data_IF_682364972563
#
_entry.id   IF_682364972563
#
_cell.length_a   1.000
_cell.length_b   1.000
_cell.length_c   1.000
_cell.angle_alpha   90.00
_cell.angle_beta   90.00
_cell.angle_gamma   90.00
#
_symmetry.space_group_name_H-M   'P 1'
#
loop_
_entity.id
_entity.type
_entity.pdbx_description
1 polymer ?
#
# COMPACT_ATOMS: atom_id res chain seq x y z
N UNK A 1 -32.24 -10.49 -5.32
CA UNK A 1 -30.75 -10.61 -5.16
C UNK A 1 -30.33 -11.46 -5.80
N UNK A 2 -29.38 -10.98 -7.22
CA UNK A 2 -28.74 -11.96 -8.21
C UNK A 2 -27.30 -12.03 -7.71
N UNK A 3 -27.01 -12.98 -7.25
CA UNK A 3 -25.88 -13.93 -6.94
C UNK A 3 -25.33 -13.84 -7.83
N UNK A 4 -23.53 -13.41 -8.05
CA UNK A 4 -22.69 -13.33 -8.93
C UNK A 4 -21.34 -14.16 -8.28
N UNK A 5 -20.26 -14.81 -9.36
CA UNK A 5 -18.99 -15.00 -9.03
C UNK A 5 -18.32 -14.11 -8.67
N UNK A 6 -17.50 -14.07 -7.65
CA UNK A 6 -16.45 -12.75 -7.59
C UNK A 6 -16.01 -12.77 -8.32
N UNK A 7 -15.48 -13.51 -9.25
CA UNK A 7 -14.68 -13.48 -10.33
C UNK A 7 -15.22 -12.50 -11.73
N UNK A 8 -15.94 -12.66 -11.76
CA UNK A 8 -16.84 -12.04 -12.87
C UNK A 8 -17.17 -10.73 -13.09
N UNK A 9 -17.25 -10.10 -11.66
CA UNK A 9 -17.88 -8.63 -11.97
C UNK A 9 -16.28 -7.98 -11.09
N UNK A 10 -15.24 -8.50 -10.19
CA UNK A 10 -14.34 -7.56 -9.36
C UNK A 10 -13.30 -7.86 -10.09
N UNK A 11 -12.69 -6.91 -10.12
CA UNK A 11 -10.94 -6.81 -10.06
C UNK A 11 -10.19 -6.51 -8.97
N UNK A 12 -9.21 -7.36 -8.39
CA UNK A 12 -8.07 -6.80 -7.13
C UNK A 12 -6.91 -6.62 -7.99
N UNK A 13 -6.57 -5.75 -6.86
CA UNK A 13 -5.81 -5.10 -6.58
C UNK A 13 -5.01 -5.18 -5.31
N UNK A 14 -3.31 -5.87 -5.48
CA UNK A 14 -2.86 -6.38 -4.01
C UNK A 14 -2.35 -7.97 -4.06
N UNK A 15 -2.00 -8.31 -3.17
CA UNK A 15 -1.62 -9.64 -2.94
C UNK A 15 -2.86 -10.13 -2.30
N UNK A 16 -3.98 -11.12 -2.78
CA UNK A 16 -4.71 -12.00 -2.58
C UNK A 16 -4.38 -13.48 -2.14
N UNK A 17 -4.79 -13.70 -1.37
CA UNK A 17 -5.23 -15.10 -0.89
C UNK A 17 -5.84 -15.68 -1.44
N UNK A 18 -5.79 -16.31 -2.98
CA UNK A 18 -7.42 -17.51 -3.53
C UNK A 18 -7.16 -18.70 -3.26
N UNK A 19 -6.80 -19.08 -2.22
CA UNK A 19 -7.12 -20.72 -1.99
C UNK A 19 -8.83 -21.48 -2.34
N UNK A 20 -9.51 -19.67 -1.49
CA UNK A 20 -10.71 -19.86 -1.71
C UNK A 20 -11.16 -18.52 -2.94
N UNK A 21 -11.98 -19.23 -3.99
CA UNK A 21 -11.67 -18.04 -4.95
C UNK A 21 -13.01 -17.58 -4.71
N UNK A 22 -13.61 -17.63 -4.30
CA UNK A 22 -15.26 -17.09 -3.55
C UNK A 22 -15.29 -16.11 -3.06
N UNK A 23 -13.84 -16.14 -1.88
CA UNK A 23 -14.12 -15.31 -0.60
C UNK A 23 -12.70 -15.07 -0.92
N UNK A 24 -11.60 -14.01 -1.98
CA UNK A 24 -10.66 -13.18 -1.83
C UNK A 24 -10.13 -13.04 -0.37
N UNK A 25 -9.08 -13.25 -0.06
CA UNK A 25 -8.66 -12.70 1.31
C UNK A 25 -7.24 -12.31 1.61
N UNK A 26 -7.26 -10.79 2.04
CA UNK A 26 -6.05 -9.47 1.53
C UNK A 26 -6.01 -9.37 3.30
N UNK A 27 -4.51 -9.24 3.63
CA UNK A 27 -4.17 -8.40 4.80
C UNK A 27 -2.99 -7.31 4.76
N UNK A 28 -2.57 -6.93 3.51
CA UNK A 28 -1.53 -6.16 3.00
C UNK A 28 -2.28 -4.61 2.87
N UNK A 29 -2.04 -3.52 3.30
CA UNK A 29 -2.40 -2.05 3.34
C UNK A 29 -2.24 -2.10 1.74
N UNK A 30 -3.48 -0.92 1.24
CA UNK A 30 -3.70 -0.61 -0.16
C UNK A 30 -4.17 -2.00 -0.57
N UNK A 31 -4.34 -3.17 -0.51
CA UNK A 31 -5.01 -3.69 -1.02
C UNK A 31 -6.84 -3.65 -1.32
N UNK A 32 -6.77 -3.90 -2.80
CA UNK A 32 -8.34 -3.45 -2.98
C UNK A 32 -8.85 -3.90 -3.88
N UNK A 33 -10.11 -3.69 -3.86
CA UNK A 33 -11.77 -4.62 -4.78
C UNK A 33 -12.05 -3.15 -5.61
N UNK A 34 -12.47 -3.66 -6.95
CA UNK A 34 -12.76 -2.87 -8.04
C UNK A 34 -13.85 -3.09 -8.45
N UNK A 35 -14.60 -2.18 -8.65
CA UNK A 35 -16.23 -2.90 -9.39
C UNK A 35 -16.67 -2.08 -9.89
N UNK A 36 -17.70 -1.96 -10.97
CA UNK A 36 -18.92 -1.35 -11.72
C UNK A 36 -20.04 -1.82 -11.73
N UNK A 37 -20.84 -0.77 -11.27
CA UNK A 37 -22.13 -1.21 -11.48
C UNK A 37 -23.00 -0.23 -11.98
N UNK A 38 -23.98 -0.49 -12.16
CA UNK A 38 -25.70 0.58 -12.53
C UNK A 38 -26.26 0.35 -11.40
N UNK A 39 -27.25 1.52 -10.79
CA UNK A 39 -28.03 1.45 -9.89
C UNK A 39 -27.71 2.69 -8.69
N UNK A 40 -28.38 2.50 -7.40
CA UNK A 40 -28.62 3.84 -6.67
C UNK A 40 -27.49 3.64 -5.35
N UNK A 41 -27.62 2.16 -5.23
CA UNK A 41 -26.71 1.65 -4.08
C UNK A 41 -25.58 0.53 -4.63
N UNK A 42 -24.88 0.48 -3.17
CA UNK A 42 -24.23 -1.17 -3.19
C UNK A 42 -23.96 -1.71 -1.54
N UNK A 43 -24.30 -3.12 -1.54
CA UNK A 43 -23.65 -3.52 -0.23
C UNK A 43 -22.66 -4.42 -0.47
N UNK A 44 -21.67 -4.56 0.68
CA UNK A 44 -20.74 -5.87 0.20
C UNK A 44 -21.31 -6.82 1.99
N UNK A 45 -20.73 -7.70 2.10
CA UNK A 45 -20.49 -9.10 2.70
C UNK A 45 -19.22 -9.51 3.08
N UNK A 46 -18.61 -8.89 3.55
CA UNK A 46 -16.98 -9.53 4.56
C UNK A 46 -16.81 -10.09 5.64
N UNK A 47 -15.62 -10.21 5.89
CA UNK A 47 -15.38 -10.95 7.29
C UNK A 47 -14.30 -10.22 7.59
N UNK A 48 -13.87 -10.14 8.56
CA UNK A 48 -12.76 -9.71 9.14
C UNK A 48 -12.42 -10.37 10.56
N UNK A 49 -10.65 -10.50 10.49
CA UNK A 49 -10.35 -11.51 11.23
C UNK A 49 -10.26 -11.11 13.02
N UNK A 50 -10.11 -10.08 12.71
CA UNK A 50 -9.76 -9.04 14.37
C UNK A 50 -10.57 -7.88 14.91
N UNK A 51 -11.52 -7.60 14.01
CA UNK A 51 -12.49 -6.14 14.05
C UNK A 51 -11.64 -5.30 14.14
N UNK A 52 -10.37 -5.05 13.64
CA UNK A 52 -9.84 -3.82 13.87
C UNK A 52 -9.39 -3.22 11.76
N UNK A 53 -10.08 -3.59 11.46
CA UNK A 53 -9.86 -3.16 9.96
C UNK A 53 -10.82 -2.10 9.62
N UNK A 54 -9.93 -1.12 8.47
CA UNK A 54 -10.76 -0.29 7.86
C UNK A 54 -10.60 -0.51 6.37
N UNK A 55 -11.97 0.35 5.89
CA UNK A 55 -11.59 0.45 4.40
C UNK A 55 -12.13 1.48 4.30
N UNK A 56 -11.29 1.95 2.77
CA UNK A 56 -11.63 3.61 2.36
C UNK A 56 -12.64 3.17 1.26
N UNK A 57 -13.69 4.01 1.45
CA UNK A 57 -15.01 3.83 -0.11
C UNK A 57 -14.81 4.76 -0.93
N UNK A 58 -14.04 4.37 -2.49
CA UNK A 58 -13.84 5.46 -3.16
C UNK A 58 -15.06 5.50 -4.83
N UNK A 59 -15.85 6.25 -4.68
CA UNK A 59 -16.97 6.48 -5.83
C UNK A 59 -16.90 7.03 -6.86
N UNK A 60 -17.20 6.55 -8.28
CA UNK A 60 -16.88 7.29 -9.60
C UNK A 60 -15.25 8.34 -9.01
N UNK A 61 -14.28 7.63 -8.46
CA UNK A 61 -13.07 8.48 -7.96
C UNK A 61 -12.63 9.28 -7.29
N UNK A 62 -13.87 9.84 -6.43
CA UNK A 62 -13.89 10.55 -5.26
C UNK A 62 -13.68 9.48 -4.27
N UNK A 63 -13.27 9.60 -3.25
CA UNK A 63 -12.97 9.31 -2.13
C UNK A 63 -14.22 9.94 -1.01
N UNK A 64 -15.17 8.85 -0.32
CA UNK A 64 -16.52 9.52 0.33
C UNK A 64 -16.16 8.82 1.67
N UNK A 65 -15.89 8.18 2.08
CA UNK A 65 -15.67 7.97 3.54
C UNK A 65 -15.12 6.69 3.73
N UNK A 66 -14.91 6.16 5.06
CA UNK A 66 -14.35 4.90 5.52
C UNK A 66 -15.14 3.94 6.07
N UNK A 67 -15.01 2.79 6.27
CA UNK A 67 -15.90 1.45 7.27
C UNK A 67 -14.62 0.95 7.92
N UNK A 68 -15.47 0.84 9.72
CA UNK A 68 -14.78 -0.29 9.95
C UNK A 68 -15.53 -1.34 10.03
N UNK A 69 -14.49 -2.48 9.82
CA UNK A 69 -14.87 -3.97 9.54
C UNK A 69 -15.41 -4.15 11.28
N UNK A 70 -16.47 -5.26 11.25
CA UNK A 70 -16.51 -5.98 12.40
C UNK A 70 -15.89 -7.43 12.37
N UNK A 71 -15.40 -7.72 13.33
CA UNK A 71 -15.18 -9.08 13.36
C UNK A 71 -16.20 -10.03 13.31
N UNK A 72 -15.56 -11.06 12.69
CA UNK A 72 -16.61 -11.85 11.74
C UNK A 72 -17.01 -11.69 10.52
N UNK A 73 -18.12 -12.46 9.55
CA UNK A 73 -19.02 -11.87 8.88
C UNK A 73 -20.23 -11.09 9.23
N UNK A 74 -19.97 -9.74 8.26
CA UNK A 74 -21.32 -8.61 8.31
C UNK A 74 -21.37 -8.48 7.27
N UNK A 75 -22.48 -7.90 6.78
CA UNK A 75 -23.03 -7.04 6.05
C UNK A 75 -22.39 -5.46 6.52
N UNK A 76 -22.13 -5.01 5.40
CA UNK A 76 -22.17 -3.35 5.01
C UNK A 76 -22.73 -3.04 4.01
N UNK A 77 -23.09 -1.54 4.31
CA UNK A 77 -23.51 -0.77 3.28
C UNK A 77 -22.95 0.08 2.66
N UNK A 78 -22.56 0.47 1.87
CA UNK A 78 -20.90 0.79 1.37
C UNK A 78 -21.75 2.24 0.91
N UNK A 79 -22.66 2.12 -0.13
CA UNK A 79 -22.93 3.68 -0.37
C UNK A 79 -24.63 3.62 -0.97
N UNK A 80 -25.39 4.67 -0.57
CA UNK A 80 -26.69 4.76 -1.30
C UNK A 80 -27.59 6.31 -1.19
N UNK A 81 -28.07 5.83 -2.33
CA UNK A 81 -28.67 7.37 -2.97
C UNK A 81 -27.80 7.72 -3.68
N UNK A 82 -27.04 7.09 -4.46
CA UNK A 82 -26.44 7.59 -5.80
C UNK A 82 -27.53 7.76 -6.47
N UNK A 83 -27.22 8.50 -7.66
CA UNK A 83 -27.86 9.09 -8.70
C UNK A 83 -28.38 7.77 -9.93
N UNK A 84 -29.08 7.33 -9.93
CA UNK A 84 -29.62 6.69 -11.23
C UNK A 84 -28.58 6.37 -12.32
N UNK A 85 -27.54 5.49 -12.39
CA UNK A 85 -26.67 5.40 -13.83
C UNK A 85 -25.57 4.23 -13.47
N UNK A 86 -24.37 4.46 -13.93
CA UNK A 86 -23.51 3.97 -14.25
C UNK A 86 -22.34 4.47 -13.17
N UNK A 87 -21.76 3.48 -12.11
CA UNK A 87 -21.05 3.75 -11.04
C UNK A 87 -19.03 2.76 -11.07
N UNK A 88 -18.38 3.57 -10.81
CA UNK A 88 -17.60 2.83 -10.13
C UNK A 88 -17.11 2.84 -8.78
N UNK A 89 -16.84 1.88 -7.88
CA UNK A 89 -16.22 1.22 -6.86
C UNK A 89 -15.11 0.90 -6.66
N UNK A 90 -14.33 1.38 -5.67
CA UNK A 90 -13.09 1.33 -4.84
C UNK A 90 -13.30 0.89 -3.45
N UNK A 91 -12.59 -0.68 -3.24
CA UNK A 91 -12.32 -0.41 -1.78
C UNK A 91 -11.39 -0.67 -0.99
N UNK A 92 -10.72 -0.34 -0.49
CA UNK A 92 -8.93 -0.12 -0.18
C UNK A 92 -8.86 -0.42 1.31
N UNK A 93 -8.26 -1.56 1.49
CA UNK A 93 -7.70 -2.02 2.60
C UNK A 93 -6.75 -0.91 3.82
N UNK A 94 -7.33 -0.12 4.04
CA UNK A 94 -6.62 1.24 4.80
C UNK A 94 -5.61 1.00 5.79
N UNK A 95 -5.64 -0.50 6.54
CA UNK A 95 -4.88 -0.53 7.77
C UNK A 95 -4.05 -1.94 6.99
N UNK A 96 -3.06 -1.72 8.19
CA UNK A 96 -1.61 -3.17 7.74
C UNK A 96 -2.25 -3.93 8.35
N UNK A 97 -1.27 -5.20 8.44
CA UNK A 97 -1.22 -5.99 8.26
C UNK A 97 -1.15 -6.77 9.68
N UNK A 98 -1.01 -5.82 10.54
CA UNK A 98 -0.57 -6.17 12.00
C UNK A 98 -2.31 -6.11 12.76
N UNK A 99 -3.24 -5.95 11.79
CA UNK A 99 -4.84 -5.36 12.46
C UNK A 99 -5.78 -6.67 11.50
N UNK A 100 -5.15 -7.58 11.09
CA UNK A 100 -5.83 -8.08 10.42
C UNK A 100 -6.05 -8.58 9.20
N UNK A 101 -6.68 -9.57 8.63
CA UNK A 101 -6.83 -9.86 7.39
C UNK A 101 -8.70 -10.06 6.65
N UNK A 102 -8.84 -8.99 5.63
CA UNK A 102 -9.94 -9.31 5.25
C UNK A 102 -10.42 -9.93 4.34
N UNK A 103 -11.49 -11.23 4.61
CA UNK A 103 -12.13 -11.68 2.93
C UNK A 103 -13.56 -11.05 2.74
N UNK A 104 -13.46 -11.15 1.24
CA UNK A 104 -14.81 -10.77 0.60
C UNK A 104 -15.76 -11.57 0.11
N UNK A 105 -16.98 -11.91 0.73
CA UNK A 105 -17.85 -12.74 0.49
C UNK A 105 -18.20 -12.34 -0.62
N UNK A 106 -19.61 -11.47 -0.65
CA UNK A 106 -20.28 -11.35 -1.66
C UNK A 106 -20.96 -9.24 -2.03
N UNK A 107 -21.03 -8.65 -3.43
CA UNK A 107 -21.78 -7.55 -3.21
C UNK A 107 -22.94 -7.98 -3.14
N UNK A 108 -23.43 -6.96 -3.76
CA UNK A 108 -25.24 -6.64 -3.29
C UNK A 108 -25.94 -5.44 -4.40
N UNK A 109 -26.68 -5.28 -4.78
CA UNK A 109 -27.42 -4.19 -5.73
C UNK A 109 -29.01 -4.47 -5.29
N UNK A 110 -29.79 -3.31 -4.65
CA UNK A 110 -31.07 -3.13 -5.15
C UNK A 110 -31.57 -3.72 -6.15
N UNK A 111 -33.00 -4.36 -6.10
CA UNK A 111 -33.34 -4.59 -7.25
C UNK A 111 -33.95 -3.90 -8.47
N UNK A 112 -33.53 -4.39 -9.83
CA UNK A 112 -33.29 -3.62 -11.12
C UNK A 112 -31.70 -2.94 -11.34
N UNK A 113 -31.09 -3.06 -10.01
CA UNK A 113 -29.28 -3.24 -10.34
C UNK A 113 -28.49 -4.32 -11.18
N UNK A 114 -27.39 -3.72 -11.95
CA UNK A 114 -26.66 -5.04 -12.59
C UNK A 114 -24.95 -4.40 -12.04
N UNK A 115 -24.57 -5.66 -12.04
CA UNK A 115 -22.83 -5.74 -11.79
C UNK A 115 -22.09 -5.02 -13.45
N UNK A 116 -21.36 -4.36 -13.81
CA UNK A 116 -21.07 -4.19 -15.16
C UNK A 116 -19.07 -5.00 -14.85
N UNK A 117 -18.37 -4.75 -16.13
CA UNK A 117 -16.82 -5.60 -16.15
C UNK A 117 -15.97 -4.01 -15.12
N UNK A 118 -15.62 -4.76 -14.59
CA UNK A 118 -14.32 -3.50 -13.72
C UNK A 118 -13.75 -2.40 -14.29
N UNK A 119 -13.31 -1.64 -13.44
CA UNK A 119 -12.66 -0.84 -14.40
C UNK A 119 -11.16 -1.71 -15.21
N UNK A 120 -10.59 -0.94 -15.87
CA UNK A 120 -9.34 -2.16 -16.55
C UNK A 120 -8.55 -1.90 -15.37
N UNK A 121 -7.28 -2.29 -15.68
CA UNK A 121 -5.70 -2.49 -14.85
C UNK A 121 -5.10 -1.40 -15.38
N UNK A 122 -4.40 -0.17 -14.19
CA UNK A 122 -3.31 0.56 -15.33
C UNK A 122 -2.32 -0.22 -15.77
N UNK A 123 -2.10 0.68 -17.03
CA UNK A 123 -0.43 0.12 -17.60
C UNK A 123 0.72 -0.20 -16.64
N UNK A 124 0.93 1.17 -16.04
CA UNK A 124 2.37 0.94 -15.18
C UNK A 124 1.97 0.34 -13.64
N UNK A 125 2.94 -0.37 -13.34
CA UNK A 125 3.08 -1.51 -12.28
C UNK A 125 3.36 -1.19 -11.24
N UNK A 126 3.48 -0.81 -10.06
CA UNK A 126 4.70 -0.53 -9.28
C UNK A 126 4.40 -1.62 -7.79
N UNK A 127 5.74 -1.78 -6.95
CA UNK A 127 5.27 -2.89 -5.87
C UNK A 127 5.86 -1.70 -4.95
N UNK A 128 5.80 -1.86 -3.40
CA UNK A 128 6.37 -1.00 -2.86
C UNK A 128 6.48 -1.86 -1.33
N UNK A 129 7.24 -2.23 -0.66
CA UNK A 129 8.49 -2.47 0.31
C UNK A 129 8.59 -1.20 1.13
N UNK A 130 7.85 -1.71 2.84
CA UNK A 130 8.45 -0.72 3.79
C UNK A 130 7.70 -1.34 5.11
N UNK A 131 7.94 0.27 6.18
CA UNK A 131 7.73 -0.61 7.21
C UNK A 131 6.05 0.60 7.64
N UNK A 132 5.75 1.04 8.83
CA UNK A 132 5.40 1.64 9.48
C UNK A 132 4.80 3.32 8.28
N UNK A 133 6.10 3.16 8.12
CA UNK A 133 5.77 5.09 7.18
C UNK A 133 4.85 4.78 5.55
N UNK A 134 5.68 3.48 5.50
CA UNK A 134 4.70 3.14 3.82
C UNK A 134 3.09 2.37 4.14
N UNK A 135 3.32 1.86 5.24
CA UNK A 135 1.57 1.62 6.13
C UNK A 135 0.27 2.34 6.21
N UNK A 136 1.20 3.91 6.23
CA UNK A 136 0.54 5.10 6.61
C UNK A 136 -0.33 5.25 7.90
N UNK A 137 0.90 4.09 8.64
CA UNK A 137 0.69 4.30 10.16
C UNK A 137 0.25 5.55 11.04
N UNK A 138 -0.57 5.45 11.84
CA UNK A 138 -0.75 7.21 12.69
C UNK A 138 -1.11 8.55 11.74
N UNK A 139 -1.26 8.38 10.27
CA UNK A 139 -1.15 9.55 9.58
C UNK A 139 -2.36 10.77 9.97
N UNK A 140 -3.58 10.04 10.50
CA UNK A 140 -4.46 10.94 10.49
C UNK A 140 -4.26 11.47 12.32
N UNK A 141 -3.48 11.25 12.45
CA UNK A 141 -3.31 11.69 13.98
C UNK A 141 -2.66 13.14 14.29
N UNK A 142 -3.15 13.52 15.21
CA UNK A 142 -2.28 14.87 15.64
C UNK A 142 -1.67 13.82 16.79
N UNK A 143 -0.42 14.14 17.11
CA UNK A 143 0.91 13.35 17.42
C UNK A 143 0.47 13.05 18.87
N UNK A 144 1.45 12.38 19.74
CA UNK A 144 1.34 11.66 21.41
C UNK A 144 0.93 10.69 21.63
N UNK A 145 -0.36 9.72 20.49
CA UNK A 145 -1.29 9.14 21.60
C UNK A 145 -1.14 8.18 20.61
N UNK A 146 -1.64 7.46 21.38
CA UNK A 146 -1.59 5.61 21.40
C UNK A 146 -2.13 5.08 19.93
N UNK A 147 -1.49 4.25 19.22
CA UNK A 147 -1.99 3.60 18.24
C UNK A 147 -3.72 2.89 18.16
N UNK A 148 -4.09 3.56 16.66
CA UNK A 148 -5.57 3.36 16.92
C UNK A 148 -6.14 2.97 15.37
N UNK A 149 -6.45 1.98 14.97
CA UNK A 149 -6.30 1.62 13.49
C UNK A 149 -7.34 2.06 12.81
N UNK A 150 -8.05 2.89 13.19
CA UNK A 150 -8.73 4.43 12.81
C UNK A 150 -8.13 5.30 12.07
N UNK A 151 -6.79 5.85 12.80
CA UNK A 151 -5.96 6.71 12.20
C UNK A 151 -5.03 6.55 10.89
N UNK A 152 -5.08 4.86 10.79
CA UNK A 152 -4.09 4.83 9.84
C UNK A 152 -4.41 4.83 8.20
N UNK A 153 -3.65 5.48 7.55
CA UNK A 153 -4.59 5.40 5.89
C UNK A 153 -3.53 5.59 4.67
N UNK A 154 -3.67 4.31 4.60
CA UNK A 154 -2.24 3.68 3.46
C UNK A 154 -3.31 4.10 2.07
N UNK A 155 -4.34 4.59 2.05
CA UNK A 155 -4.75 5.04 0.62
C UNK A 155 -4.69 6.59 0.33
N UNK A 156 -4.28 7.22 1.78
CA UNK A 156 -3.20 8.64 1.73
C UNK A 156 -1.82 8.58 2.29
N UNK A 157 -1.24 7.69 2.65
CA UNK A 157 0.12 7.69 2.35
C UNK A 157 0.85 7.86 0.92
N UNK A 158 2.08 8.05 1.19
CA UNK A 158 3.08 8.61 0.24
C UNK A 158 3.00 7.42 -1.37
N UNK A 159 2.76 6.43 -0.35
CA UNK A 159 2.38 5.35 -1.78
C UNK A 159 1.36 5.29 -2.83
N UNK A 160 -0.20 5.75 -1.75
CA UNK A 160 -1.13 5.53 -2.30
C UNK A 160 -0.98 7.08 -3.60
N UNK A 161 -0.41 8.59 -2.62
CA UNK A 161 -0.33 9.43 -3.71
C UNK A 161 0.78 9.43 -4.98
N UNK A 162 1.78 8.47 -4.72
CA UNK A 162 2.78 8.87 -6.08
C UNK A 162 1.87 7.50 -6.73
N UNK A 163 1.43 6.37 -6.34
CA UNK A 163 0.81 5.30 -7.70
C UNK A 163 -0.11 6.05 -8.18
N UNK A 164 -0.86 7.03 -7.53
CA UNK A 164 -1.92 7.75 -8.31
C UNK A 164 -1.28 8.89 -9.33
N UNK A 165 -0.16 9.62 -9.07
CA UNK A 165 0.52 10.55 -9.68
C UNK A 165 0.98 9.84 -11.09
N UNK A 166 1.43 8.88 -10.70
CA UNK A 166 2.11 8.01 -11.82
C UNK A 166 0.84 7.34 -12.21
N UNK A 167 -0.33 7.44 -12.29
CA UNK A 167 -1.34 6.23 -12.64
C UNK A 167 -0.89 4.73 -13.11
N UNK A 168 -0.96 4.38 -11.88
CA UNK A 168 -0.44 3.48 -11.29
C UNK A 168 -1.03 2.40 -10.94
N UNK A 169 -1.18 0.73 -11.63
CA UNK A 169 -1.42 0.00 -10.41
C UNK A 169 -0.39 -0.36 -9.38
N UNK A 170 -1.07 -0.61 -8.12
CA UNK A 170 0.60 -1.19 -7.02
C UNK A 170 -0.37 -2.09 -5.82
N UNK A 171 1.21 -2.61 -5.82
CA UNK A 171 1.00 -3.53 -4.51
C UNK A 171 1.70 -2.88 -3.51
N UNK A 172 1.41 -3.02 -2.06
CA UNK A 172 2.10 -3.00 -0.77
C UNK A 172 2.20 -3.77 -0.35
N UNK A 173 3.67 -3.83 0.84
CA UNK A 173 3.99 -4.84 1.55
C UNK A 173 4.97 -4.13 2.79
N UNK A 174 4.10 -3.59 3.43
CA UNK A 174 4.39 -3.14 4.58
C UNK A 174 3.77 -3.98 6.28
N UNK A 175 4.88 -3.47 7.26
CA UNK A 175 4.64 -3.92 8.25
C UNK A 175 5.48 -2.71 9.18
N UNK A 176 4.28 -2.15 10.54
CA UNK A 176 4.76 -1.26 11.59
C UNK A 176 5.86 -2.35 12.16
N UNK A 177 7.29 -1.41 12.57
CA UNK A 177 8.18 -1.71 12.98
C UNK A 177 9.32 -2.90 12.43
N UNK A 178 8.51 -3.23 11.20
CA UNK A 178 9.81 -4.01 10.78
C UNK A 178 10.92 -3.08 10.09
N UNK A 179 12.07 -3.95 9.61
CA UNK A 179 13.15 -3.35 9.16
C UNK A 179 13.61 -4.43 7.76
N UNK A 180 14.60 -3.98 6.95
CA UNK A 180 15.52 -5.21 6.14
C UNK A 180 15.90 -6.60 6.98
N UNK A 181 17.11 -6.17 8.23
CA UNK A 181 17.66 -6.77 8.22
C UNK A 181 16.92 -7.41 9.72
N UNK A 182 16.60 -6.45 10.79
CA UNK A 182 15.80 -6.33 12.00
C UNK A 182 14.83 -5.45 12.30
N UNK A 183 14.14 -5.93 13.61
CA UNK A 183 12.84 -5.44 13.78
C UNK A 183 13.18 -4.12 14.70
N UNK A 184 12.55 -2.96 15.49
CA UNK A 184 12.75 -1.79 15.54
C UNK A 184 13.26 -2.15 16.92
N UNK A 185 13.31 -3.56 17.50
CA UNK A 185 13.82 -3.54 19.03
C UNK A 185 15.19 -4.60 18.90
N UNK A 186 15.28 -4.61 17.44
CA UNK A 186 16.35 -5.64 17.48
C UNK A 186 16.47 -7.15 17.32
N UNK A 187 15.51 -7.74 17.11
CA UNK A 187 15.05 -9.29 16.70
C UNK A 187 15.80 -9.40 15.01
N UNK A 188 16.22 -10.66 14.68
CA UNK A 188 17.10 -10.44 13.50
C UNK A 188 15.66 -11.13 12.34
N UNK A 189 15.12 -10.33 12.30
CA UNK A 189 13.49 -10.76 11.50
C UNK A 189 13.23 -9.24 10.35
N UNK A 190 13.00 -9.39 9.19
CA UNK A 190 13.07 -8.81 8.49
C UNK A 190 11.79 -8.73 7.11
N UNK A 191 11.36 -8.14 6.63
CA UNK A 191 10.44 -8.22 5.56
C UNK A 191 10.70 -8.84 4.24
N UNK A 192 11.81 -8.85 4.04
CA UNK A 192 11.91 -9.90 2.87
C UNK A 192 11.70 -11.60 3.19
N UNK A 193 11.86 -11.92 4.54
CA UNK A 193 10.70 -13.09 5.28
C UNK A 193 9.55 -13.09 4.91
N UNK A 194 8.63 -12.27 4.48
CA UNK A 194 7.10 -11.96 4.30
C UNK A 194 7.34 -12.17 2.51
N UNK A 195 7.97 -12.35 1.90
CA UNK A 195 7.95 -12.14 0.35
C UNK A 195 7.87 -12.84 -0.60
N UNK A 196 7.71 -13.98 -0.42
CA UNK A 196 7.46 -15.44 -1.16
C UNK A 196 5.79 -15.38 -0.34
N UNK A 197 4.77 -15.18 0.55
CA UNK A 197 3.38 -15.28 1.44
C UNK A 197 2.49 -14.63 0.51
N UNK A 198 1.11 -14.82 0.56
CA UNK A 198 0.30 -14.01 -0.27
C UNK A 198 -0.15 -13.04 1.03
N UNK A 199 -0.46 -13.37 2.05
CA UNK A 199 -0.71 -12.89 3.47
C UNK A 199 0.70 -12.53 4.82
N UNK A 200 1.63 -12.64 3.94
CA UNK A 200 3.28 -12.91 4.90
C UNK A 200 4.18 -13.73 4.61
N UNK A 201 4.70 -13.96 5.96
CA UNK A 201 5.21 -15.41 6.27
C UNK A 201 4.40 -16.58 6.78
N UNK A 202 4.80 -17.59 6.11
CA UNK A 202 4.06 -18.91 6.27
C UNK A 202 2.75 -19.16 5.92
N UNK A 203 2.26 -18.11 5.04
CA UNK A 203 0.48 -18.20 4.42
C UNK A 203 1.06 -18.83 3.18
N UNK A 204 -0.03 -18.84 2.43
CA UNK A 204 -0.14 -19.86 1.28
C UNK A 204 0.67 -18.94 0.13
N UNK A 205 1.62 -19.54 -0.66
CA UNK A 205 2.88 -19.23 -1.80
C UNK A 205 2.07 -18.06 -2.54
N UNK A 206 2.89 -16.64 -2.58
CA UNK A 206 2.36 -15.88 -3.77
C UNK A 206 3.12 -16.22 -4.94
N UNK A 207 1.96 -16.33 -5.79
CA UNK A 207 2.21 -16.36 -7.50
C UNK A 207 2.83 -15.36 -8.28
N UNK A 208 4.50 -15.38 -8.28
CA UNK A 208 4.79 -14.25 -8.70
C UNK A 208 4.36 -13.84 -10.64
N UNK A 209 3.95 -14.74 -10.93
CA UNK A 209 3.53 -14.22 -12.62
C UNK A 209 2.34 -13.58 -12.71
N UNK A 210 1.11 -13.44 -11.67
CA UNK A 210 0.10 -12.93 -11.32
C UNK A 210 0.55 -11.31 -11.45
N UNK A 211 1.36 -10.49 -11.09
CA UNK A 211 2.07 -9.54 -11.15
C UNK A 211 3.47 -9.24 -10.77
N UNK A 212 3.75 -8.29 -12.38
CA UNK A 212 5.14 -8.47 -12.41
C UNK A 212 5.15 -6.63 -12.49
N UNK A 213 6.11 -5.94 -11.52
CA UNK A 213 6.07 -5.20 -11.43
C UNK A 213 7.04 -4.39 -12.95
N UNK A 214 6.81 -3.05 -12.75
CA UNK A 214 7.83 -1.92 -13.90
C UNK A 214 8.90 -1.36 -12.59
N UNK A 215 8.27 -1.03 -11.74
CA UNK A 215 9.31 -0.28 -10.79
C UNK A 215 8.87 -1.10 -9.33
N UNK A 216 9.69 -0.73 -8.70
CA UNK A 216 9.97 -1.24 -7.10
C UNK A 216 10.28 -0.22 -5.98
N UNK A 217 9.68 0.01 -4.86
CA UNK A 217 10.57 1.06 -4.31
C UNK A 217 10.23 0.23 -2.91
N UNK A 218 11.47 0.80 -2.46
CA UNK A 218 11.72 0.11 -1.04
C UNK A 218 11.97 1.03 0.15
N UNK A 219 11.16 1.49 1.00
CA UNK A 219 11.69 2.38 2.03
C UNK A 219 11.63 1.39 3.60
N UNK A 220 13.16 1.03 3.69
CA UNK A 220 13.54 -0.09 4.89
C UNK A 220 14.64 0.99 5.13
N UNK A 221 14.65 0.37 6.88
CA UNK A 221 16.02 1.08 7.91
C UNK A 221 15.92 2.31 8.61
N UNK A 222 14.35 2.44 8.65
CA UNK A 222 14.05 3.11 9.96
C UNK A 222 14.11 2.56 11.08
N UNK A 223 13.98 1.44 11.07
CA UNK A 223 13.88 0.40 12.28
C UNK A 223 14.88 -0.75 12.45
N UNK A 224 15.62 -1.07 11.06
CA UNK A 224 16.59 -1.05 11.68
C UNK A 224 18.17 -0.24 12.69
N UNK A 225 17.79 0.89 12.25
CA UNK A 225 18.47 1.95 13.10
C UNK A 225 17.95 2.42 14.31
N UNK A 226 16.83 1.98 14.51
CA UNK A 226 16.29 2.19 15.89
C UNK A 226 16.94 1.93 16.89
N UNK A 227 18.13 0.37 16.92
CA UNK A 227 18.42 -0.21 17.98
C UNK A 227 20.30 -0.16 17.29
N UNK A 228 21.36 -0.17 18.06
CA UNK A 228 23.09 -0.75 17.85
C UNK A 228 22.22 -1.52 16.61
N UNK A 229 22.97 -1.54 15.58
CA UNK A 229 22.99 -2.09 13.94
C UNK A 229 24.61 -2.75 13.58
N UNK A 230 24.80 -3.59 13.00
CA UNK A 230 25.86 -3.65 12.30
C UNK A 230 25.27 -3.51 10.81
N UNK A 231 26.19 -2.07 10.16
CA UNK A 231 26.11 -2.11 9.10
C UNK A 231 26.30 -2.67 7.90
N UNK A 232 27.16 -3.83 7.74
CA UNK A 232 27.42 -4.63 6.85
C UNK A 232 26.89 -5.74 6.91
N UNK A 233 26.03 -5.99 7.30
CA UNK A 233 24.64 -6.86 7.60
C UNK A 233 23.44 -6.07 7.62
N UNK A 234 23.35 -4.92 7.77
CA UNK A 234 22.45 -4.26 6.86
C UNK A 234 22.46 -4.19 5.50
N UNK A 235 23.72 -3.98 5.01
CA UNK A 235 24.09 -3.47 3.46
C UNK A 235 24.17 -4.58 2.83
N UNK A 236 24.76 -6.37 3.51
CA UNK A 236 24.23 -7.54 2.77
C UNK A 236 22.91 -7.99 2.79
N UNK A 237 21.87 -7.58 3.70
CA UNK A 237 20.56 -8.07 3.75
C UNK A 237 19.81 -7.13 2.68
N UNK A 238 19.98 -6.29 2.08
CA UNK A 238 19.27 -4.87 1.46
C UNK A 238 19.85 -5.50 -0.05
N UNK A 239 21.13 -6.12 0.03
CA UNK A 239 21.83 -6.26 -1.38
C UNK A 239 20.71 -7.60 -1.73
N UNK A 240 21.18 -8.61 -1.01
CA UNK A 240 20.49 -10.29 -1.05
C UNK A 240 18.99 -9.64 -1.27
N UNK A 241 18.43 -8.54 -0.28
CA UNK A 241 16.20 -8.30 -0.67
C UNK A 241 16.22 -7.93 -2.71
N UNK A 242 17.12 -7.03 -2.78
CA UNK A 242 17.12 -6.56 -4.40
C UNK A 242 17.36 -7.70 -5.28
N UNK A 243 18.38 -8.71 -5.02
CA UNK A 243 18.35 -9.58 -6.08
C UNK A 243 17.62 -10.51 -6.12
N UNK A 244 17.15 -11.27 -4.72
CA UNK A 244 16.06 -11.92 -4.75
C UNK A 244 14.78 -10.87 -5.71
N UNK A 245 14.45 -9.74 -5.48
CA UNK A 245 13.73 -8.88 -6.16
C UNK A 245 13.81 -9.30 -7.62
N UNK A 246 14.65 -8.91 -8.26
CA UNK A 246 15.13 -9.11 -9.47
C UNK A 246 15.32 -10.59 -10.08
N UNK A 247 15.73 -11.83 -8.97
CA UNK A 247 15.36 -12.80 -9.83
C UNK A 247 13.60 -13.44 -9.99
N UNK A 248 13.03 -12.83 -9.21
CA UNK A 248 11.77 -13.11 -9.51
C UNK A 248 10.51 -12.02 -10.33
N UNK A 249 11.62 -10.84 -10.50
CA UNK A 249 10.72 -9.63 -11.52
C UNK A 249 11.30 -9.53 -12.64
N UNK A 250 11.20 -8.98 -13.91
CA UNK A 250 11.57 -8.57 -15.17
C UNK A 250 12.22 -7.87 -15.40
N UNK A 251 13.60 -7.10 -14.34
CA UNK A 251 13.91 -6.28 -14.31
C UNK A 251 13.67 -5.07 -14.30
N UNK A 252 12.81 -5.10 -13.45
CA UNK A 252 12.15 -3.58 -13.00
C UNK A 252 12.91 -2.70 -12.09
N UNK A 253 12.74 -1.27 -12.80
CA UNK A 253 13.24 -0.03 -11.83
C UNK A 253 13.39 -0.66 -9.96
N UNK A 254 14.61 -0.31 -9.86
CA UNK A 254 14.64 -0.20 -7.86
C UNK A 254 15.03 0.91 -7.48
N UNK A 255 13.89 1.79 -6.38
CA UNK A 255 13.80 3.18 -5.44
C UNK A 255 13.99 2.79 -4.50
N UNK A 256 15.43 2.96 -3.49
CA UNK A 256 15.57 2.79 -2.45
C UNK A 256 15.40 3.84 -1.33
N UNK A 257 14.60 4.29 -0.98
CA UNK A 257 13.98 5.33 -0.27
C UNK A 257 14.71 5.42 1.10
N UNK A 258 15.03 6.50 1.46
CA UNK A 258 15.81 7.25 2.87
C UNK A 258 15.07 8.31 3.51
N UNK A 259 14.34 7.91 4.42
CA UNK A 259 13.64 9.41 5.31
C UNK A 259 12.37 8.25 5.35
N UNK A 260 11.42 9.35 6.21
CA UNK A 260 11.10 10.86 6.99
C UNK A 260 11.65 10.92 8.08
N UNK A 261 11.64 9.40 9.12
CA UNK A 261 11.46 9.96 10.63
C UNK A 261 13.26 10.14 10.78
N UNK A 262 14.04 9.17 10.24
CA UNK A 262 15.41 9.75 10.53
C UNK A 262 16.49 9.30 8.88
N UNK A 263 17.29 9.62 8.66
CA UNK A 263 18.23 9.55 7.95
C UNK A 263 19.84 8.88 8.03
N UNK A 264 19.90 8.21 9.15
CA UNK A 264 20.81 7.58 9.65
C UNK A 264 21.81 6.72 9.11
N UNK A 265 20.74 5.90 8.00
CA UNK A 265 21.41 4.84 7.01
C UNK A 265 21.32 5.17 5.51
N UNK A 266 21.45 6.28 5.17
CA UNK A 266 21.17 7.23 3.73
C UNK A 266 22.72 7.04 3.26
N UNK A 267 24.22 6.77 4.49
CA UNK A 267 25.25 6.01 3.57
C UNK A 267 25.31 4.38 3.21
N UNK A 268 24.92 3.93 3.54
CA UNK A 268 24.75 2.44 3.98
C UNK A 268 23.76 1.98 2.79
N UNK A 269 22.27 2.90 2.45
CA UNK A 269 22.00 2.75 1.46
C UNK A 269 22.55 3.05 -0.10
N UNK A 270 23.23 4.10 -0.06
CA UNK A 270 24.19 4.79 -1.27
C UNK A 270 25.42 3.68 -1.59
N UNK A 271 25.89 2.76 -0.28
CA UNK A 271 26.70 1.58 -0.63
C UNK A 271 26.61 0.64 -1.46
N UNK A 272 24.94 0.12 -1.03
CA UNK A 272 23.84 -0.72 -1.81
C UNK A 272 23.65 -0.50 -3.12
N UNK A 273 23.49 0.80 -3.41
CA UNK A 273 23.22 1.69 -4.88
C UNK A 273 24.37 1.35 -5.74
N UNK A 274 25.04 1.59 -4.65
CA UNK A 274 26.80 1.55 -5.61
C UNK A 274 26.95 0.26 -5.78
N UNK A 275 26.85 -0.86 -5.07
CA UNK A 275 26.96 -2.19 -5.47
C UNK A 275 26.09 -2.75 -7.01
N UNK A 276 25.12 -2.57 -6.86
CA UNK A 276 24.34 -2.52 -8.11
C UNK A 276 24.79 -1.60 -9.25
N UNK A 277 24.85 -0.49 -8.98
CA UNK A 277 25.54 0.38 -10.48
C UNK A 277 26.90 -0.18 -10.72
N UNK A 278 27.94 -0.61 -9.71
CA UNK A 278 29.32 -1.14 -9.98
C UNK A 278 29.31 -2.67 -10.97
N UNK A 279 28.04 -3.48 -10.91
CA UNK A 279 27.59 -4.92 -11.23
C UNK A 279 26.96 -4.64 -12.68
N UNK A 280 26.95 -3.31 -12.96
CA UNK A 280 26.42 -2.97 -14.43
C UNK A 280 24.53 -2.86 -14.30
N UNK A 281 23.72 -3.07 -13.51
CA UNK A 281 22.76 -2.25 -13.15
C UNK A 281 22.63 -1.46 -12.79
N UNK A 282 21.60 -0.25 -13.87
CA UNK A 282 21.65 0.83 -13.86
C UNK A 282 20.34 1.57 -13.79
N UNK A 283 19.55 0.70 -13.23
CA UNK A 283 18.08 0.83 -12.55
C UNK A 283 17.84 1.17 -11.04
N UNK A 284 18.93 1.10 -10.29
CA UNK A 284 18.82 0.87 -9.14
C UNK A 284 19.18 2.18 -8.68
N UNK A 285 18.42 3.33 -7.64
CA UNK A 285 18.40 4.90 -7.67
C UNK A 285 18.59 4.65 -5.81
N UNK A 286 19.21 5.81 -5.31
CA UNK A 286 18.97 6.24 -3.84
C UNK A 286 17.82 7.73 -4.31
N UNK A 287 16.35 7.28 -3.24
CA UNK A 287 16.11 8.57 -3.22
C UNK A 287 15.57 8.96 -1.55
N UNK A 288 16.34 10.23 -1.78
CA UNK A 288 15.84 10.84 -0.28
C UNK A 288 14.50 11.40 -0.16
N UNK A 289 13.95 10.84 0.71
CA UNK A 289 12.28 11.30 0.77
C UNK A 289 12.25 12.94 1.77
N UNK A 290 14.10 13.40 2.36
CA UNK A 290 13.89 14.12 3.56
C UNK A 290 13.51 14.26 4.57
N UNK A 291 13.58 14.57 5.93
CA UNK A 291 12.88 14.70 7.47
C UNK A 291 11.76 15.32 7.39
N UNK A 292 10.96 14.50 8.32
CA UNK A 292 9.66 15.91 8.70
C UNK A 292 10.14 17.31 9.06
N UNK A 293 9.31 17.80 9.03
CA UNK A 293 9.52 19.55 9.36
C UNK A 293 8.23 19.70 10.58
N UNK A 294 8.39 18.98 11.60
CA UNK A 294 7.20 19.36 12.61
C UNK A 294 6.30 20.44 12.62
N UNK A 295 7.31 21.82 12.70
CA UNK A 295 6.69 22.83 12.87
C UNK A 295 6.17 23.42 11.40
N UNK A 296 5.94 22.98 10.17
CA UNK A 296 4.98 22.90 9.10
C UNK A 296 4.37 22.24 8.72
N UNK A 297 4.57 21.17 9.07
CA UNK A 297 3.82 19.49 8.38
C UNK A 297 3.07 19.30 9.44
N UNK A 298 3.69 19.17 10.74
CA UNK A 298 3.07 18.32 11.58
C UNK A 298 3.36 17.54 12.15
N UNK A 299 3.15 16.38 13.11
CA UNK A 299 3.00 15.18 13.39
C UNK A 299 2.13 14.06 13.16
N UNK A 300 2.00 13.28 12.34
CA UNK A 300 1.11 11.89 12.78
C UNK A 300 1.14 11.84 13.87
N UNK A 301 0.07 10.20 14.25
CA UNK A 301 0.53 9.58 15.98
C UNK A 301 1.81 9.08 15.90
N UNK A 302 2.20 8.91 16.99
CA UNK A 302 3.28 8.08 17.33
C UNK A 302 5.02 9.06 17.06
N UNK A 303 4.76 10.36 16.99
CA UNK A 303 5.90 11.20 15.82
C UNK A 303 6.08 10.26 14.37
N UNK A 304 4.90 9.75 13.85
CA UNK A 304 5.33 9.14 12.39
C UNK A 304 4.66 10.53 11.89
N UNK A 305 4.93 10.13 10.20
CA UNK A 305 4.81 11.20 9.33
C UNK A 305 2.94 11.12 9.13
N UNK A 306 2.28 12.65 8.97
CA UNK A 306 1.54 13.13 9.10
C UNK A 306 0.79 13.44 7.49
N UNK A 307 -0.75 13.68 6.92
CA UNK A 307 -0.98 13.87 5.85
C UNK A 307 -0.25 14.64 4.90
N UNK A 308 0.34 16.05 5.57
CA UNK A 308 1.77 17.05 4.76
C UNK A 308 3.03 16.29 4.49
N UNK A 309 3.09 16.03 5.52
CA UNK A 309 4.27 14.85 5.01
C UNK A 309 4.57 14.16 4.00
N UNK A 310 3.19 12.81 4.40
CA UNK A 310 3.17 12.01 3.21
C UNK A 310 3.17 12.73 1.79
N UNK A 311 2.05 13.65 1.96
CA UNK A 311 1.54 14.50 0.70
C UNK A 311 2.90 15.19 0.18
N UNK A 312 3.84 15.45 0.47
CA UNK A 312 5.13 15.90 0.04
C UNK A 312 5.83 14.51 -0.26
N UNK A 313 5.71 13.32 0.49
CA UNK A 313 6.78 12.75 -0.04
C UNK A 313 6.44 12.08 -0.90
N UNK A 314 5.07 11.54 -1.38
CA UNK A 314 4.39 11.31 -2.56
C UNK A 314 4.43 12.47 -4.01
N UNK A 315 4.43 13.29 -4.12
CA UNK A 315 4.84 14.00 -4.69
C UNK A 315 6.50 14.05 -5.08
N UNK A 316 7.23 13.80 -4.23
CA UNK A 316 8.88 13.67 -4.27
C UNK A 316 9.14 12.57 -5.27
N UNK A 317 8.72 11.57 -4.53
CA UNK A 317 9.01 10.43 -5.29
C UNK A 317 8.17 9.86 -6.44
N UNK A 318 7.15 10.49 -6.71
CA UNK A 318 6.56 10.09 -8.02
C UNK A 318 7.19 11.05 -9.22
N UNK A 319 7.83 12.35 -8.94
CA UNK A 319 8.66 12.89 -9.74
C UNK A 319 10.14 12.42 -10.02
N UNK A 320 10.54 11.89 -9.07
CA UNK A 320 12.15 11.27 -9.01
C UNK A 320 11.68 10.04 -10.08
N UNK A 321 10.64 9.43 -9.87
CA UNK A 321 10.45 8.34 -10.59
C UNK A 321 9.90 8.32 -12.24
N UNK A 322 9.44 9.32 -12.26
CA UNK A 322 9.25 9.99 -13.51
C UNK A 322 10.37 10.73 -14.57
N UNK A 323 11.02 11.59 -13.61
CA UNK A 323 12.66 12.03 -14.01
C UNK A 323 13.62 10.88 -14.28
N UNK A 324 13.23 9.28 -13.69
CA UNK A 324 14.27 8.73 -14.02
C UNK A 324 14.23 7.84 -15.21
N UNK A 325 12.28 7.43 -15.33
CA UNK A 325 12.48 6.46 -16.31
C UNK A 325 11.74 6.97 -17.30
N UNK A 326 11.11 8.36 -17.75
CA UNK A 326 10.23 8.89 -18.20
C UNK A 326 8.69 8.44 -17.98
N UNK A 327 8.55 7.63 -17.30
CA UNK A 327 7.08 7.92 -16.98
C UNK A 327 6.15 9.50 -16.58
N UNK A 328 4.98 8.87 -17.46
CA UNK A 328 4.23 10.39 -17.34
C UNK A 328 3.37 10.43 -16.16
N UNK A 329 3.54 11.83 -15.44
CA UNK A 329 2.81 12.19 -14.24
C UNK A 329 1.25 13.18 -14.54
N UNK A 330 0.48 12.26 -14.31
CA UNK A 330 -0.79 12.30 -13.84
C UNK A 330 -0.43 14.22 -13.83
N UNK A 331 -1.02 15.37 -14.14
CA UNK A 331 -1.50 16.42 -13.55
C UNK A 331 -2.37 16.68 -12.79
N UNK A 332 -1.51 17.01 -11.25
CA UNK A 332 -2.08 16.74 -9.84
C UNK A 332 -3.84 15.92 -9.93
N UNK A 333 -3.78 14.97 -9.00
CA UNK A 333 -4.91 14.55 -8.63
C UNK A 333 -5.28 15.37 -8.04
N UNK A 334 -6.79 15.65 -8.06
CA UNK A 334 -7.83 16.10 -7.45
C UNK A 334 -7.63 16.29 -5.80
N UNK A 335 -6.72 15.83 -5.27
CA UNK A 335 -6.87 15.24 -4.14
C UNK A 335 -7.14 16.80 -3.04
N UNK A 336 -7.02 17.75 -3.56
CA UNK A 336 -6.40 18.79 -3.07
C UNK A 336 -7.89 19.79 -2.65
N UNK A 337 -8.66 19.15 -2.78
CA UNK A 337 -10.67 20.10 -2.78
C UNK A 337 -11.20 19.28 -1.80
N UNK A 338 -10.98 18.03 -1.55
CA UNK A 338 -11.92 16.78 -0.51
C UNK A 338 -11.53 16.16 0.53
N UNK A 339 -10.40 16.70 1.09
CA UNK A 339 -10.01 16.56 2.68
C UNK A 339 -10.40 18.01 3.09
N UNK A 340 -12.03 18.52 3.60
CA UNK A 340 -12.33 18.92 4.38
C UNK A 340 -11.76 18.11 5.89
N UNK A 341 -10.86 19.12 6.25
CA UNK A 341 -9.99 19.15 7.94
C UNK A 341 -10.77 19.28 9.01
#
# INVERSE_FOLDING_TARGET
MLEFSFAEFARLMGRFDLTEREKPKCAWVNSAVFLAFRGTAVSMMAEDSDGQDYVEIVVDGVARNWINLKKGVHQYIIEQGLPEGEHTLEIHKRTGILTGSIAFHQFSLPDGGSFLAPPAAKPLRLEYFGDSITDGAGIGHPHELAEAPHLDDGYMSYVGISARMLNAEYHTMAICGIGVWQDAVGNKQGLPEHFSGSLGKGTAPWDFSRYTPDGVVINLGQNDYSTPIDDEAYIAAYIEFIQVILDKYNDPYVFCCVGTMNNNYLASVNKVVSYFNQSGNRKVFVVDLGLIHPEVEGWGGRYHPGYQTHYRMGLELASFISAKTGWELLKRPSIATECVF
#
